data_IF_098835083909
#
_entry.id   IF_098835083909
#
_cell.length_a   1.000
_cell.length_b   1.000
_cell.length_c   1.000
_cell.angle_alpha   90.00
_cell.angle_beta   90.00
_cell.angle_gamma   90.00
#
_symmetry.space_group_name_H-M   'P 1'
#
loop_
_entity.id
_entity.type
_entity.pdbx_description
1 polymer ?
#
# COMPACT_ATOMS: atom_id res chain seq x y z
N UNK A 1 -1.14 -21.99 7.66
CA UNK A 1 -0.22 -20.98 7.30
C UNK A 1 1.12 -20.90 7.74
N UNK A 2 2.10 -22.26 7.51
CA UNK A 2 3.68 -22.48 7.25
C UNK A 2 3.94 -22.54 5.81
N UNK A 3 3.28 -23.00 5.16
CA UNK A 3 3.76 -22.87 3.64
C UNK A 3 3.17 -21.99 2.97
N UNK A 4 2.36 -21.31 3.31
CA UNK A 4 2.24 -19.60 2.36
C UNK A 4 3.00 -18.67 3.09
N UNK A 5 3.95 -18.99 4.03
CA UNK A 5 4.93 -17.99 4.57
C UNK A 5 6.53 -18.53 4.34
N UNK A 6 6.15 -19.95 3.60
CA UNK A 6 7.77 -20.37 2.54
C UNK A 6 7.32 -20.09 1.76
N UNK A 7 6.32 -20.00 0.64
CA UNK A 7 6.19 -19.51 -0.84
C UNK A 7 6.67 -18.67 -1.02
N UNK A 8 6.61 -17.63 -0.43
CA UNK A 8 6.12 -15.99 -0.04
C UNK A 8 8.00 -15.74 -0.06
N UNK A 9 8.83 -16.49 0.83
CA UNK A 9 10.36 -16.31 1.19
C UNK A 9 10.87 -16.68 -0.04
N UNK A 10 10.04 -18.12 -0.46
CA UNK A 10 10.99 -18.45 -2.18
C UNK A 10 10.89 -17.08 -3.16
N UNK A 11 9.37 -17.02 -3.13
CA UNK A 11 9.60 -16.13 -4.22
C UNK A 11 9.75 -14.58 -4.15
N UNK A 12 9.89 -14.00 -2.77
CA UNK A 12 10.95 -12.87 -2.20
C UNK A 12 12.14 -12.20 -2.69
N UNK A 13 12.87 -13.86 -2.84
CA UNK A 13 14.10 -14.04 -3.09
C UNK A 13 14.72 -13.31 -5.12
N UNK A 14 14.24 -14.06 -5.60
CA UNK A 14 13.88 -13.61 -7.00
C UNK A 14 13.97 -12.22 -7.26
N UNK A 15 12.66 -12.20 -6.62
CA UNK A 15 12.04 -10.92 -7.01
C UNK A 15 13.10 -9.69 -6.91
N UNK A 16 13.38 -10.08 -5.37
CA UNK A 16 14.16 -8.93 -5.07
C UNK A 16 15.74 -8.68 -5.93
N UNK A 17 15.80 -9.77 -6.51
CA UNK A 17 16.92 -10.07 -7.17
C UNK A 17 17.09 -9.38 -8.43
N UNK A 18 16.13 -9.67 -8.77
CA UNK A 18 15.40 -9.24 -10.77
C UNK A 18 14.95 -7.93 -10.91
N UNK A 19 14.06 -7.29 -9.68
CA UNK A 19 13.36 -6.79 -10.12
C UNK A 19 14.30 -4.93 -9.83
N UNK A 20 14.30 -4.49 -10.85
CA UNK A 20 14.72 -3.38 -11.18
C UNK A 20 12.83 -2.56 -10.90
N UNK A 21 13.22 -1.22 -9.80
CA UNK A 21 11.91 -0.28 -9.60
C UNK A 21 12.32 1.03 -9.61
N UNK A 22 11.59 1.92 -10.14
CA UNK A 22 11.43 3.38 -10.26
C UNK A 22 10.90 4.27 -8.81
N UNK A 23 11.07 4.24 -8.00
CA UNK A 23 9.72 5.64 -7.31
C UNK A 23 9.31 6.26 -7.77
N UNK A 24 8.54 6.81 -7.98
CA UNK A 24 7.57 7.92 -8.77
C UNK A 24 7.04 8.45 -7.52
N UNK A 25 7.43 9.57 -6.94
CA UNK A 25 5.85 9.91 -5.93
C UNK A 25 6.00 11.34 -6.81
N UNK A 26 4.52 12.29 -6.50
CA UNK A 26 4.48 13.52 -6.67
C UNK A 26 4.57 14.39 -5.46
N UNK A 27 5.24 15.36 -5.60
CA UNK A 27 5.85 16.47 -4.76
C UNK A 27 4.48 16.54 -3.51
N UNK A 28 3.62 17.24 -4.42
CA UNK A 28 2.13 17.33 -2.60
C UNK A 28 2.21 15.80 -2.25
N UNK A 29 1.98 14.88 -2.58
CA UNK A 29 1.80 12.99 -1.97
C UNK A 29 3.37 13.44 -0.80
N UNK A 30 4.54 13.50 -1.41
CA UNK A 30 5.42 13.50 -0.28
C UNK A 30 5.42 14.58 0.51
N UNK A 31 5.10 15.98 0.24
CA UNK A 31 4.98 16.65 1.23
C UNK A 31 3.86 16.74 2.97
N UNK A 32 2.65 15.67 2.22
CA UNK A 32 1.42 15.26 2.65
C UNK A 32 1.96 14.12 3.83
N UNK A 33 2.80 13.27 2.80
CA UNK A 33 3.05 11.91 3.52
C UNK A 33 4.22 11.66 4.44
N UNK A 34 4.96 12.41 4.19
CA UNK A 34 6.07 12.43 4.64
C UNK A 34 6.14 12.73 6.22
N UNK A 35 6.67 12.20 7.04
CA UNK A 35 6.53 12.23 8.68
C UNK A 35 5.35 12.49 9.58
N UNK A 36 3.96 11.83 8.45
CA UNK A 36 2.78 11.28 8.90
C UNK A 36 2.74 9.83 9.37
N UNK A 37 2.00 9.37 10.06
CA UNK A 37 2.28 7.97 10.96
C UNK A 37 0.61 7.22 10.24
N UNK A 38 -0.19 7.89 9.99
CA UNK A 38 -1.36 8.02 10.03
C UNK A 38 -1.56 7.76 7.98
N UNK A 39 -1.37 6.95 7.63
CA UNK A 39 -1.15 6.56 6.33
C UNK A 39 -1.90 5.19 5.63
N UNK A 40 -2.56 5.35 4.72
CA UNK A 40 -3.56 4.30 4.25
C UNK A 40 -3.09 4.00 2.67
N UNK A 41 -2.47 2.84 2.18
CA UNK A 41 -2.36 2.72 0.93
C UNK A 41 -3.15 1.74 0.23
N UNK A 42 -3.67 2.37 -1.14
CA UNK A 42 -5.06 1.84 -1.97
C UNK A 42 -4.28 1.73 -3.14
N UNK A 43 -4.45 -0.04 -3.33
CA UNK A 43 -3.73 -0.80 -4.44
C UNK A 43 -5.10 -1.39 -5.21
N UNK A 44 -4.35 -1.23 -6.70
CA UNK A 44 -5.42 -2.09 -7.27
C UNK A 44 -5.30 -3.87 -7.47
N UNK A 45 -3.97 -3.83 -7.87
CA UNK A 45 -3.75 -5.10 -7.75
C UNK A 45 -3.10 -6.23 -6.70
N UNK A 46 -3.79 -7.16 -6.24
CA UNK A 46 -3.95 -8.19 -5.11
C UNK A 46 -2.50 -9.00 -5.86
N UNK A 47 -1.49 -8.93 -6.71
CA UNK A 47 -0.59 -9.47 -6.86
C UNK A 47 0.84 -9.62 -5.71
N UNK A 48 0.99 -10.65 -5.07
CA UNK A 48 1.79 -10.81 -4.47
C UNK A 48 3.31 -10.06 -4.85
N UNK A 49 3.86 -10.36 -6.18
CA UNK A 49 4.72 -8.84 -6.96
C UNK A 49 4.82 -8.03 -6.34
N UNK A 50 3.34 -7.62 -6.50
CA UNK A 50 3.16 -6.12 -6.96
C UNK A 50 2.91 -5.50 -5.01
N UNK A 51 2.73 -6.35 -4.32
CA UNK A 51 2.76 -5.96 -2.46
C UNK A 51 4.14 -6.32 -2.48
N UNK A 52 5.52 -7.07 -2.87
CA UNK A 52 6.81 -6.97 -2.66
C UNK A 52 7.25 -6.18 -3.34
N UNK A 53 7.21 -5.34 -4.10
CA UNK A 53 7.76 -4.01 -4.72
C UNK A 53 7.62 -3.03 -4.27
N UNK A 54 5.85 -2.83 -4.01
CA UNK A 54 5.29 -1.92 -3.37
C UNK A 54 5.91 -1.55 -2.27
N UNK A 55 5.95 -2.76 -1.15
CA UNK A 55 6.68 -2.61 -0.20
C UNK A 55 8.17 -1.90 0.34
N UNK A 56 8.62 -2.74 -0.60
CA UNK A 56 9.96 -2.29 -0.90
C UNK A 56 10.03 -0.77 -1.35
N UNK A 57 9.46 -0.12 -2.22
CA UNK A 57 9.81 0.93 -2.77
C UNK A 57 9.15 2.15 -1.43
N UNK A 58 7.81 1.48 -0.90
CA UNK A 58 7.46 2.30 0.51
C UNK A 58 8.78 2.14 1.36
N UNK A 59 9.22 1.42 2.02
CA UNK A 59 10.40 1.53 2.72
C UNK A 59 11.44 2.39 2.23
N UNK A 60 12.16 2.53 0.96
CA UNK A 60 13.06 2.98 0.48
C UNK A 60 12.69 4.50 0.23
N UNK A 61 11.87 4.16 0.33
CA UNK A 61 10.80 6.41 0.37
C UNK A 61 10.61 6.40 2.03
N UNK A 62 11.28 6.00 2.45
CA UNK A 62 10.73 6.51 4.30
C UNK A 62 9.78 6.52 4.91
N UNK A 63 8.41 5.77 4.06
CA UNK A 63 6.78 6.02 4.50
C UNK A 63 6.99 4.43 5.22
N UNK A 64 5.65 4.46 5.93
CA UNK A 64 5.43 2.89 6.92
C UNK A 64 5.26 2.18 6.20
N UNK A 65 5.94 0.41 6.74
CA UNK A 65 5.46 -0.79 5.93
C UNK A 65 3.86 -1.07 5.69
N UNK A 66 3.94 -1.42 4.20
CA UNK A 66 2.83 -1.98 3.79
C UNK A 66 1.78 -2.92 5.34
N UNK A 67 2.67 -3.88 5.14
CA UNK A 67 2.40 -4.67 6.77
C UNK A 67 2.40 -4.36 7.68
N UNK A 68 2.61 -3.25 8.20
CA UNK A 68 2.24 -2.61 9.77
C UNK A 68 0.97 -2.14 9.75
N UNK A 69 0.33 -2.76 10.88
CA UNK A 69 -1.01 -2.21 11.00
C UNK A 69 -0.69 -0.95 11.71
N UNK A 70 -1.88 0.00 11.14
CA UNK A 70 -2.12 1.28 11.62
C UNK A 70 -2.56 1.52 12.79
N UNK A 71 -2.24 2.23 14.03
CA UNK A 71 -3.01 2.11 15.42
C UNK A 71 -3.02 3.52 15.49
N UNK A 72 -4.41 3.37 15.98
CA UNK A 72 -5.38 4.86 16.19
C UNK A 72 -5.74 4.63 17.60
N UNK A 73 -5.52 5.76 18.70
CA UNK A 73 -6.23 5.74 19.67
C UNK A 73 -6.39 3.88 20.17
N UNK A 74 -5.32 3.53 20.08
CA UNK A 74 -5.31 2.09 20.75
C UNK A 74 -5.94 0.84 19.80
N UNK A 75 -6.31 1.17 18.55
CA UNK A 75 -7.07 0.09 17.67
C UNK A 75 -6.25 0.05 16.51
N UNK A 76 -6.37 -1.10 16.06
CA UNK A 76 -5.91 -1.61 14.79
C UNK A 76 -6.35 -1.46 13.73
N UNK A 77 -5.62 -0.72 12.70
CA UNK A 77 -6.41 -1.08 10.80
C UNK A 77 -5.78 -1.28 10.24
N UNK A 78 -6.23 -1.84 9.27
CA UNK A 78 -5.21 -2.26 7.94
C UNK A 78 -4.56 -1.29 7.25
N UNK A 79 -3.17 -1.52 7.20
CA UNK A 79 -2.91 -0.07 6.24
C UNK A 79 -2.84 -0.52 4.42
N UNK A 80 -3.26 -1.68 4.33
CA UNK A 80 -3.45 -1.75 2.72
C UNK A 80 -4.82 -2.24 2.35
N UNK A 81 -5.48 -1.60 1.78
CA UNK A 81 -6.52 -1.88 0.76
C UNK A 81 -6.64 -2.02 -0.65
N UNK A 82 -7.00 -3.41 -0.75
CA UNK A 82 -7.55 -3.62 -2.28
C UNK A 82 -8.66 -3.26 -2.96
N UNK A 83 -8.95 -2.30 -3.71
CA UNK A 83 -9.94 -1.68 -5.01
C UNK A 83 -9.55 -2.57 -6.30
N UNK A 84 -9.46 -3.89 -5.92
CA UNK A 84 -9.88 -4.37 -7.03
C UNK A 84 -11.51 -4.44 -7.98
N UNK A 85 -11.34 -4.19 -9.41
CA UNK A 85 -12.29 -4.09 -10.23
C UNK A 85 -13.10 -5.28 -10.24
N UNK A 86 -12.75 -6.89 -10.46
CA UNK A 86 -12.71 -7.62 -10.42
C UNK A 86 -13.36 -8.73 -9.29
N UNK A 87 -12.96 -8.09 -8.31
CA UNK A 87 -13.09 -9.06 -6.66
C UNK A 87 -14.06 -8.96 -6.07
N UNK A 88 -15.35 -8.81 -6.52
CA UNK A 88 -16.54 -8.25 -5.12
C UNK A 88 -16.36 -8.11 -4.04
N UNK A 89 -15.54 -9.06 -3.07
CA UNK A 89 -15.70 -9.77 -2.12
C UNK A 89 -14.15 -8.40 -1.04
N UNK A 90 -13.22 -8.29 -2.33
CA UNK A 90 -11.94 -7.39 -1.91
C UNK A 90 -12.47 -5.53 -1.87
N UNK A 91 -13.45 -5.78 -2.69
CA UNK A 91 -13.72 -4.34 -2.92
C UNK A 91 -14.75 -3.86 -1.65
N UNK A 92 -15.54 -5.08 -1.41
CA UNK A 92 -16.70 -5.01 -0.23
C UNK A 92 -16.09 -4.69 1.28
N UNK A 93 -14.55 -5.75 1.23
CA UNK A 93 -14.00 -5.94 2.62
C UNK A 93 -13.16 -4.15 2.57
N UNK A 94 -12.40 -3.10 1.38
CA UNK A 94 -12.02 -2.33 1.17
C UNK A 94 -13.17 -1.29 1.67
N UNK A 95 -14.58 -1.49 1.47
CA UNK A 95 -15.67 -0.69 1.73
C UNK A 95 -15.34 -0.76 3.49
N UNK A 96 -15.53 -1.29 3.75
CA UNK A 96 -15.86 -1.82 5.19
C UNK A 96 -15.12 -1.32 6.41
N UNK A 97 -13.70 -1.55 5.91
CA UNK A 97 -12.66 -1.06 6.48
C UNK A 97 -12.11 0.71 6.23
N UNK A 98 -12.51 1.39 5.13
CA UNK A 98 -12.84 2.80 4.43
C UNK A 98 -13.81 3.25 6.13
N UNK A 99 -14.99 2.84 5.77
CA UNK A 99 -16.02 2.84 6.77
C UNK A 99 -15.07 2.76 8.45
N UNK A 100 -14.50 1.76 8.91
CA UNK A 100 -14.05 2.09 10.01
C UNK A 100 -12.90 3.20 10.24
N UNK A 101 -12.17 3.39 9.29
CA UNK A 101 -11.26 5.10 9.25
C UNK A 101 -12.23 5.86 9.51
N UNK A 102 -13.29 6.09 9.00
CA UNK A 102 -14.23 7.28 8.49
C UNK A 102 -14.87 7.50 10.09
N UNK A 103 -15.66 6.41 10.97
CA UNK A 103 -16.10 6.25 12.14
C UNK A 103 -15.03 6.15 12.77
N UNK A 104 -13.62 6.31 13.23
CA UNK A 104 -12.86 6.66 14.00
C UNK A 104 -12.18 8.23 13.86
N UNK A 105 -12.56 8.47 12.83
CA UNK A 105 -12.06 9.91 12.17
C UNK A 105 -13.70 11.34 12.91
N UNK A 106 -14.67 10.42 13.04
CA UNK A 106 -16.13 10.94 13.58
C UNK A 106 -15.83 11.16 14.92
N UNK A 107 -15.58 10.17 15.52
CA UNK A 107 -15.32 10.09 17.04
C UNK A 107 -14.35 11.04 17.94
N UNK A 108 -12.91 11.56 16.72
CA UNK A 108 -11.86 12.16 17.04
C UNK A 108 -11.33 12.78 15.86
N UNK A 109 -11.61 14.28 16.03
CA UNK A 109 -11.48 14.90 14.69
C UNK A 109 -10.29 15.14 14.35
N UNK A 110 -9.28 14.93 15.84
CA UNK A 110 -7.46 14.66 15.50
C UNK A 110 -7.05 13.62 14.84
N UNK A 111 -7.85 12.39 14.18
CA UNK A 111 -7.26 11.48 13.58
C UNK A 111 -7.44 11.79 12.25
N UNK A 112 -6.37 12.30 11.32
CA UNK A 112 -6.17 13.01 10.06
C UNK A 112 -5.88 11.47 8.93
N UNK A 113 -6.31 10.71 8.71
CA UNK A 113 -5.69 9.33 8.19
C UNK A 113 -6.07 9.87 6.70
N UNK A 114 -4.75 9.59 5.90
CA UNK A 114 -4.31 10.27 4.56
C UNK A 114 -4.35 8.77 3.49
N UNK A 115 -5.41 9.20 2.49
CA UNK A 115 -5.10 7.69 1.77
C UNK A 115 -4.16 8.37 0.53
N UNK A 116 -3.62 7.02 0.42
CA UNK A 116 -2.25 7.39 -0.75
C UNK A 116 -2.57 6.19 -2.15
N UNK A 117 -2.98 6.76 -3.29
CA UNK A 117 -3.01 5.55 -4.05
C UNK A 117 -1.30 4.82 -4.53
N UNK A 118 -1.35 3.60 -4.86
CA UNK A 118 -0.12 2.80 -4.79
C UNK A 118 -0.26 2.26 -6.38
N UNK A 119 0.31 2.85 -6.98
CA UNK A 119 0.32 1.80 -8.59
C UNK A 119 1.57 1.13 -8.70
N UNK A 120 1.43 0.04 -9.32
CA UNK A 120 2.69 -0.67 -9.60
C UNK A 120 2.32 -1.31 -11.12
N UNK A 121 3.91 -0.67 -12.36
CA UNK A 121 3.61 -0.67 -13.27
C UNK A 121 4.82 -1.40 -13.99
N UNK A 122 4.60 -2.70 -14.12
CA UNK A 122 5.45 -3.73 -14.94
C UNK A 122 5.76 -3.05 -16.37
N UNK A 123 7.44 -3.26 -17.16
CA UNK A 123 7.87 -2.83 -18.29
C UNK A 123 7.83 -1.73 -19.26
N UNK A 124 7.18 -0.66 -17.68
CA UNK A 124 7.28 0.80 -18.43
C UNK A 124 8.19 1.88 -17.56
N UNK A 125 9.05 2.26 -18.40
CA UNK A 125 9.80 3.29 -18.26
C UNK A 125 8.90 4.75 -18.12
N UNK A 126 9.29 5.53 -16.42
CA UNK A 126 8.49 7.04 -16.86
C UNK A 126 9.58 7.68 -17.61
N UNK A 127 8.45 8.69 -18.16
CA UNK A 127 9.00 9.72 -19.08
C UNK A 127 9.02 9.43 -20.76
N UNK A 128 9.02 7.91 -20.38
CA UNK A 128 9.08 7.41 -22.53
C UNK A 128 7.89 6.78 -22.69
N UNK A 129 6.85 7.77 -23.55
CA UNK A 129 5.84 7.04 -24.19
C UNK A 129 6.39 6.29 -25.43
N UNK A 130 5.81 5.29 -26.33
CA UNK A 130 6.56 4.41 -27.11
C UNK A 130 5.65 5.76 -27.97
N UNK A 131 6.99 6.63 -29.01
CA UNK A 131 6.02 7.07 -30.29
C UNK A 131 5.26 6.14 -31.34
#
# INVERSE_FOLDING_TARGET
MRLQAFWRTVLYWPIRLLTRFEIILDRDTEQSVVGTKQVVYIMRSTSAADHLVARAALVQANLPSIDEPLLINGQSFARLMYVAPSETQQAEAAVDEFQQLLQAHERDSSVSVQLVPVGVFWGRKSGQERR
#
